data_IF_324402641478
#
_entry.id   IF_324402641478
#
_cell.length_a   1.000
_cell.length_b   1.000
_cell.length_c   1.000
_cell.angle_alpha   90.00
_cell.angle_beta   90.00
_cell.angle_gamma   90.00
#
_symmetry.space_group_name_H-M   'P 1'
#
loop_
_entity.id
_entity.type
_entity.pdbx_description
1 polymer ?
#
# COMPACT_ATOMS: atom_id res chain seq x y z
N UNK A 1 6.37 11.28 -14.51
CA UNK A 1 5.84 10.48 -14.39
C UNK A 1 4.80 10.38 -15.43
N UNK A 2 4.67 9.47 -16.28
CA UNK A 2 4.12 9.46 -17.62
C UNK A 2 3.03 8.12 -17.51
N UNK A 3 1.95 8.85 -16.86
CA UNK A 3 0.89 7.62 -16.44
C UNK A 3 -0.41 7.46 -18.09
N UNK A 4 -0.31 5.90 -18.79
CA UNK A 4 -0.69 5.53 -19.82
C UNK A 4 -2.21 4.29 -19.59
N UNK A 5 -3.30 4.46 -20.04
CA UNK A 5 -4.03 3.27 -20.09
C UNK A 5 -3.98 2.54 -21.41
N UNK A 6 -4.14 1.02 -21.32
CA UNK A 6 -3.81 -0.15 -22.51
C UNK A 6 -5.33 -0.91 -21.96
N UNK A 7 -5.78 -1.17 -23.76
CA UNK A 7 -6.50 -1.86 -23.23
C UNK A 7 -6.11 -3.38 -24.30
N UNK A 8 -6.58 -4.62 -23.96
CA UNK A 8 -5.71 -5.94 -24.47
C UNK A 8 -6.93 -6.98 -24.01
N UNK A 9 -7.37 -7.91 -25.18
CA UNK A 9 -7.96 -9.55 -24.57
C UNK A 9 -7.29 -9.71 -23.99
N UNK A 10 -6.33 -9.61 -23.02
CA UNK A 10 -5.87 -10.38 -21.92
C UNK A 10 -4.65 -10.07 -21.08
N UNK A 11 -4.80 -10.36 -20.29
CA UNK A 11 -3.73 -9.19 -19.27
C UNK A 11 -2.30 -9.65 -19.72
N UNK A 12 -2.01 -11.01 -20.54
CA UNK A 12 -0.70 -11.23 -20.95
C UNK A 12 0.36 -9.73 -22.32
N UNK A 13 -1.79 -9.70 -23.05
CA UNK A 13 -0.79 -8.51 -24.13
C UNK A 13 -1.00 -7.66 -23.89
N UNK A 14 -1.48 -7.20 -22.56
CA UNK A 14 -1.78 -5.47 -21.98
C UNK A 14 -0.22 -5.33 -21.39
N UNK A 15 0.40 -6.57 -20.50
CA UNK A 15 1.53 -6.46 -20.06
C UNK A 15 2.73 -6.31 -21.20
N UNK A 16 2.76 -7.27 -22.41
CA UNK A 16 3.54 -6.49 -23.56
C UNK A 16 3.17 -5.63 -24.27
N UNK A 17 2.43 -5.41 -24.17
CA UNK A 17 2.34 -3.55 -24.61
C UNK A 17 2.83 -2.75 -23.39
N UNK A 18 2.60 -2.91 -22.30
CA UNK A 18 3.27 -2.08 -21.43
C UNK A 18 4.64 -1.81 -21.53
N UNK A 19 5.40 -3.09 -21.94
CA UNK A 19 6.76 -3.53 -21.75
C UNK A 19 7.47 -2.71 -23.11
N UNK A 20 6.75 -2.53 -24.21
CA UNK A 20 7.07 -2.89 -25.21
C UNK A 20 6.67 -1.15 -25.85
N UNK A 21 6.03 -0.38 -24.81
CA UNK A 21 5.93 1.08 -25.27
C UNK A 21 6.56 1.92 -23.82
N UNK A 22 6.15 1.49 -22.76
CA UNK A 22 6.62 2.23 -21.59
C UNK A 22 7.99 1.58 -20.44
N UNK A 23 8.67 0.13 -21.42
CA UNK A 23 9.92 -0.36 -20.97
C UNK A 23 9.33 -1.29 -19.36
N UNK A 24 10.55 -1.87 -19.12
CA UNK A 24 10.22 -2.92 -17.75
C UNK A 24 10.34 -2.23 -17.10
N UNK A 25 10.44 -0.80 -16.50
CA UNK A 25 10.12 -0.35 -15.06
C UNK A 25 8.59 0.37 -14.67
N UNK A 26 7.86 0.12 -16.21
CA UNK A 26 6.72 0.49 -15.71
C UNK A 26 5.96 -0.16 -14.52
N UNK A 27 5.23 0.61 -13.31
CA UNK A 27 4.63 0.04 -12.59
C UNK A 27 3.01 0.03 -12.77
N UNK A 28 2.31 -1.00 -13.13
CA UNK A 28 0.82 -1.32 -12.92
C UNK A 28 0.36 -0.70 -11.92
N UNK A 29 -0.85 0.17 -12.08
CA UNK A 29 -1.77 1.41 -10.86
C UNK A 29 -2.76 0.43 -11.00
N UNK A 30 -3.44 0.20 -11.86
CA UNK A 30 -5.01 -0.37 -11.74
C UNK A 30 -4.86 -1.78 -12.75
N UNK A 31 -5.72 -2.66 -12.40
CA UNK A 31 -6.32 -3.63 -13.17
C UNK A 31 -7.71 -3.97 -13.09
N UNK A 32 -8.51 -3.63 -13.98
CA UNK A 32 -9.71 -4.06 -14.17
C UNK A 32 -10.27 -5.41 -15.64
N UNK A 33 -10.94 -6.49 -15.51
CA UNK A 33 -11.47 -7.01 -16.45
C UNK A 33 -12.90 -6.35 -16.62
N UNK A 34 -12.84 -6.18 -17.89
CA UNK A 34 -14.10 -5.65 -18.91
C UNK A 34 -15.04 -7.10 -19.73
N UNK A 35 -16.20 -6.43 -20.37
CA UNK A 35 -16.74 -7.69 -20.91
C UNK A 35 -15.32 -7.85 -22.24
N UNK A 36 -15.04 -7.19 -22.89
CA UNK A 36 -14.55 -7.37 -24.34
C UNK A 36 -13.03 -7.78 -23.69
N UNK A 37 -11.83 -7.93 -22.57
CA UNK A 37 -10.66 -8.26 -22.41
C UNK A 37 -10.50 -7.37 -21.01
N UNK A 38 -9.32 -6.50 -20.68
CA UNK A 38 -8.64 -6.24 -19.86
C UNK A 38 -8.30 -4.65 -20.04
N UNK A 39 -8.64 -3.83 -18.82
CA UNK A 39 -7.53 -2.44 -19.24
C UNK A 39 -7.06 -2.61 -18.09
N UNK A 40 -5.58 -1.39 -18.77
CA UNK A 40 -4.76 -1.71 -17.37
C UNK A 40 -4.03 -0.44 -17.26
N UNK A 41 -3.84 0.21 -16.38
CA UNK A 41 -2.88 1.54 -16.34
C UNK A 41 -1.82 1.70 -15.55
N UNK A 42 -0.68 1.81 -16.19
CA UNK A 42 0.81 2.06 -16.13
C UNK A 42 1.78 2.92 -15.92
N UNK A 43 2.71 3.93 -15.45
CA UNK A 43 3.65 4.77 -15.41
C UNK A 43 4.51 4.22 -15.14
N UNK A 44 5.19 5.29 -16.03
CA UNK A 44 7.35 5.46 -15.80
C UNK A 44 6.76 6.45 -15.24
N UNK A 45 8.57 6.44 -14.36
CA UNK A 45 8.96 7.02 -13.20
C UNK A 45 7.75 7.96 -12.10
N UNK A 46 7.78 6.18 -11.61
CA UNK A 46 6.70 6.35 -10.58
C UNK A 46 8.11 6.51 -9.84
N UNK A 47 8.46 7.62 -9.36
CA UNK A 47 9.83 7.52 -8.17
C UNK A 47 9.14 7.01 -6.63
N UNK A 48 9.42 6.01 -6.34
CA UNK A 48 9.48 4.97 -5.39
C UNK A 48 10.44 5.81 -4.27
N UNK A 49 11.11 6.76 -4.33
CA UNK A 49 11.69 7.63 -3.22
C UNK A 49 10.68 8.58 -2.84
N UNK A 50 10.40 9.34 -4.01
CA UNK A 50 9.43 10.12 -3.41
C UNK A 50 7.69 9.90 -2.83
N UNK A 51 7.81 8.46 -3.43
CA UNK A 51 6.30 7.95 -2.42
C UNK A 51 6.90 7.55 -1.09
N UNK A 52 7.95 6.89 -0.97
CA UNK A 52 8.63 6.43 0.17
C UNK A 52 9.01 8.01 1.19
N UNK A 53 8.81 8.82 0.82
CA UNK A 53 9.83 9.99 1.51
C UNK A 53 8.20 10.99 1.51
N UNK A 54 7.42 10.95 1.26
CA UNK A 54 6.40 11.68 1.42
C UNK A 54 5.16 10.80 1.99
N UNK A 55 4.95 9.61 1.94
CA UNK A 55 4.21 8.47 2.84
C UNK A 55 5.03 8.48 4.29
N UNK A 56 6.23 8.62 4.55
CA UNK A 56 7.32 8.63 6.03
C UNK A 56 7.06 10.20 5.96
N UNK A 57 7.04 11.14 5.45
CA UNK A 57 6.22 12.99 6.07
C UNK A 57 5.11 12.99 6.01
N UNK A 58 3.87 12.70 5.59
CA UNK A 58 2.59 12.25 5.90
C UNK A 58 1.93 10.89 6.24
N UNK A 59 2.96 10.18 7.17
CA UNK A 59 3.11 9.20 8.19
C UNK A 59 3.12 10.08 9.92
N UNK A 60 1.02 10.30 10.42
CA UNK A 60 0.70 10.55 11.61
C UNK A 60 2.01 10.18 12.20
N UNK A 61 2.94 10.84 13.19
CA UNK A 61 3.24 11.25 14.46
C UNK A 61 1.93 10.25 15.10
N UNK A 62 1.57 8.79 15.09
CA UNK A 62 0.61 8.52 16.29
C UNK A 62 1.39 8.85 17.26
N UNK A 63 1.48 10.20 18.40
CA UNK A 63 1.54 9.89 19.65
C UNK A 63 2.34 8.25 20.44
N UNK A 64 3.30 8.94 19.93
CA UNK A 64 4.47 9.25 21.48
C UNK A 64 3.70 9.84 22.49
N UNK A 65 2.40 9.08 22.91
CA UNK A 65 1.76 9.89 24.13
C UNK A 65 1.78 9.03 24.99
N UNK A 66 2.02 8.89 26.19
CA UNK A 66 1.67 8.87 27.34
C UNK A 66 0.89 7.80 27.60
N UNK A 67 0.88 6.52 28.46
CA UNK A 67 0.52 5.86 29.17
C UNK A 67 1.20 4.86 29.55
N UNK A 68 2.29 5.31 31.05
CA UNK A 68 2.69 4.91 31.90
C UNK A 68 2.99 6.29 32.78
N UNK A 69 3.35 6.17 34.13
CA UNK A 69 2.92 5.26 35.23
C UNK A 69 1.23 5.91 35.92
N UNK A 70 0.56 4.98 36.98
CA UNK A 70 1.00 5.00 38.08
C UNK A 70 -0.30 4.34 38.63
N UNK A 71 0.08 4.09 40.45
CA UNK A 71 0.30 2.86 41.20
C UNK A 71 -0.96 2.41 41.52
N UNK A 72 -0.37 0.54 42.07
CA UNK A 72 -1.36 -0.09 42.71
C UNK A 72 -2.62 0.41 43.85
N UNK A 73 -4.06 0.13 44.35
CA UNK A 73 -3.14 -0.53 45.45
C UNK A 73 -4.15 -1.73 45.87
N UNK A 74 -3.41 -2.82 45.85
CA UNK A 74 -3.74 -4.18 47.00
C UNK A 74 -4.79 -3.58 47.99
N UNK A 75 -5.96 -4.08 48.57
CA UNK A 75 -6.05 -4.50 49.86
C UNK A 75 -6.87 -5.73 49.68
N UNK A 76 -6.13 -7.08 50.41
CA UNK A 76 -6.46 -7.43 50.89
C UNK A 76 -8.00 -8.87 50.92
N UNK A 77 -7.56 -9.91 51.23
CA UNK A 77 -8.31 -11.06 52.06
C UNK A 77 -9.30 -11.37 51.28
N UNK A 78 -9.86 -12.89 51.23
CA UNK A 78 -9.78 -13.93 52.34
C UNK A 78 -10.30 -15.62 51.19
N UNK A 79 -9.86 -16.57 51.21
CA UNK A 79 -9.85 -17.34 52.30
C UNK A 79 -10.05 -18.41 51.56
N UNK A 80 -9.58 -20.01 52.40
CA UNK A 80 -9.68 -21.20 51.97
C UNK A 80 -8.93 -22.04 51.30
N UNK A 81 -9.18 -23.33 51.22
CA UNK A 81 -8.53 -24.52 51.68
C UNK A 81 -8.42 -25.87 50.71
N UNK A 82 -7.85 -26.42 51.48
CA UNK A 82 -7.47 -27.87 51.05
C UNK A 82 -6.02 -28.24 50.50
#
# INVERSE_FOLDING_TARGET
>A
MKIKRYYATDMRAALIQVRQEQGPDAVILSNRATADGVEVIAATDYDENLVRSTLKAFAPATTRSEAAPAPAPEPARSRDAA
#
